data_IF_457487232226
#
_entry.id   IF_457487232226
#
_cell.length_a   1.000
_cell.length_b   1.000
_cell.length_c   1.000
_cell.angle_alpha   90.00
_cell.angle_beta   90.00
_cell.angle_gamma   90.00
#
_symmetry.space_group_name_H-M   'P 1'
#
loop_
_entity.id
_entity.type
_entity.pdbx_description
1 polymer ?
#
# COMPACT_ATOMS: atom_id res chain seq x y z
N UNK A 1 13.51 -27.20 -3.94
CA UNK A 1 11.70 -27.29 -4.08
C UNK A 1 11.40 -27.37 -2.32
N UNK A 2 12.00 -28.40 -1.60
CA UNK A 2 11.90 -28.91 -0.01
C UNK A 2 11.98 -27.71 0.95
N UNK A 3 12.22 -26.38 0.48
CA UNK A 3 12.45 -25.06 1.15
C UNK A 3 10.91 -24.84 2.05
N UNK A 4 10.03 -25.00 1.47
CA UNK A 4 8.65 -24.57 1.62
C UNK A 4 7.56 -25.67 2.68
N UNK A 5 7.91 -26.43 2.29
CA UNK A 5 7.26 -27.38 2.94
C UNK A 5 7.13 -27.56 4.35
N UNK A 6 8.13 -26.62 5.21
CA UNK A 6 7.80 -26.60 6.49
C UNK A 6 7.38 -24.95 6.75
N UNK A 7 6.17 -25.42 7.67
CA UNK A 7 4.99 -24.43 8.08
C UNK A 7 5.53 -22.94 8.28
N UNK A 8 6.78 -23.45 9.04
CA UNK A 8 6.73 -22.09 9.95
C UNK A 8 7.85 -21.27 8.80
N UNK A 9 8.38 -21.99 7.77
CA UNK A 9 9.45 -21.41 7.24
C UNK A 9 8.58 -20.58 5.61
N UNK A 10 7.47 -21.30 5.38
CA UNK A 10 6.08 -20.63 4.53
C UNK A 10 5.56 -19.57 5.46
N UNK A 11 5.33 -19.90 7.00
CA UNK A 11 4.62 -17.88 7.46
C UNK A 11 5.51 -17.14 7.67
N UNK A 12 6.58 -17.64 8.08
CA UNK A 12 7.71 -16.33 7.91
C UNK A 12 7.84 -15.60 6.39
N UNK A 13 8.03 -16.36 5.24
CA UNK A 13 7.96 -15.91 3.96
C UNK A 13 6.80 -15.42 3.48
N UNK A 14 5.91 -15.33 4.25
CA UNK A 14 4.52 -14.67 3.75
C UNK A 14 4.44 -13.21 4.34
N UNK A 15 4.63 -13.35 5.83
CA UNK A 15 5.27 -11.97 6.51
C UNK A 15 6.25 -10.87 5.95
N UNK A 16 7.55 -11.62 5.90
CA UNK A 16 8.38 -11.03 5.06
C UNK A 16 7.86 -10.26 3.82
N UNK A 17 7.11 -11.02 3.53
CA UNK A 17 6.66 -10.26 1.99
C UNK A 17 5.46 -9.30 1.97
N UNK A 18 5.00 -9.46 3.26
CA UNK A 18 4.10 -8.21 3.38
C UNK A 18 4.69 -7.56 3.87
N UNK A 19 5.55 -7.44 5.05
CA UNK A 19 6.36 -6.12 5.47
C UNK A 19 7.21 -5.56 4.34
N UNK A 20 7.76 -6.57 3.44
CA UNK A 20 8.37 -5.66 2.15
C UNK A 20 7.52 -4.96 1.25
N UNK A 21 6.63 -5.34 1.14
CA UNK A 21 5.48 -4.65 0.08
C UNK A 21 5.19 -3.35 1.04
N UNK A 22 4.42 -3.35 2.45
CA UNK A 22 4.08 -2.24 2.91
C UNK A 22 5.36 -1.36 3.33
N UNK A 23 6.24 -1.74 3.74
CA UNK A 23 7.53 -1.02 3.81
C UNK A 23 7.59 0.19 2.05
N UNK A 24 7.69 -0.56 1.34
CA UNK A 24 7.73 0.39 -0.31
C UNK A 24 6.85 0.77 -0.44
N UNK A 25 5.63 0.55 -0.11
CA UNK A 25 4.40 1.54 -0.60
C UNK A 25 4.42 2.32 0.31
N UNK A 26 5.30 2.49 1.76
CA UNK A 26 4.89 3.67 2.20
C UNK A 26 5.85 4.82 2.10
N UNK A 27 7.54 3.74 1.21
CA UNK A 27 8.66 4.79 0.85
C UNK A 27 8.51 5.42 -0.47
N UNK A 28 7.36 5.26 -1.27
CA UNK A 28 7.04 5.44 -2.74
C UNK A 28 6.28 6.20 -2.41
N UNK A 29 5.55 7.09 -1.41
CA UNK A 29 5.06 8.31 -0.70
C UNK A 29 5.98 9.30 -1.12
N UNK A 30 7.52 9.27 -0.22
CA UNK A 30 8.32 10.29 -0.20
C UNK A 30 8.72 10.93 -1.44
N UNK A 31 9.02 10.51 -2.52
CA UNK A 31 9.59 11.00 -3.75
C UNK A 31 8.41 11.43 -4.75
N UNK A 32 7.27 11.26 -4.29
CA UNK A 32 6.25 12.06 -4.89
C UNK A 32 5.86 12.59 -6.02
N UNK A 33 6.62 13.85 -6.21
CA UNK A 33 6.54 14.61 -7.07
C UNK A 33 7.81 14.01 -7.93
N UNK A 34 9.01 13.59 -7.91
CA UNK A 34 9.45 12.37 -8.72
C UNK A 34 9.19 11.70 -9.72
N UNK A 35 7.90 10.78 -8.75
CA UNK A 35 7.55 9.37 -9.15
C UNK A 35 6.31 10.56 -10.52
N UNK A 36 5.89 11.82 -10.15
CA UNK A 36 4.77 12.18 -11.16
C UNK A 36 5.53 12.82 -12.35
N UNK A 37 6.60 13.47 -11.84
CA UNK A 37 7.73 14.24 -13.13
C UNK A 37 8.02 12.57 -14.04
N UNK A 38 8.29 11.57 -13.61
CA UNK A 38 7.83 10.17 -14.55
C UNK A 38 6.82 9.62 -15.23
N UNK A 39 5.98 9.65 -14.36
CA UNK A 39 4.22 9.33 -15.20
C UNK A 39 3.61 10.49 -15.91
N UNK A 40 3.96 11.84 -15.43
CA UNK A 40 3.22 12.40 -16.43
C UNK A 40 3.53 12.56 -18.25
N UNK A 41 4.38 12.33 -18.79
CA UNK A 41 5.17 12.63 -19.74
C UNK A 41 4.90 10.93 -20.37
N UNK A 42 4.83 9.93 -19.83
CA UNK A 42 4.46 8.66 -20.14
C UNK A 42 2.82 8.34 -20.22
N UNK A 43 2.28 8.71 -19.15
CA UNK A 43 0.19 8.58 -19.21
C UNK A 43 -0.25 9.74 -18.77
N UNK A 44 0.64 10.37 -18.72
CA UNK A 44 -0.64 12.03 -19.18
C UNK A 44 -1.40 12.38 -20.30
N UNK A 45 -1.50 13.48 -20.14
CA UNK A 45 -2.69 14.20 -21.48
C UNK A 45 -1.34 14.11 -22.51
N UNK A 46 -2.15 14.02 -23.77
CA UNK A 46 -0.85 13.78 -25.00
C UNK A 46 -0.16 13.02 -25.04
N UNK A 47 0.12 11.82 -24.24
CA UNK A 47 0.63 10.28 -24.35
C UNK A 47 -0.36 9.62 -25.38
N UNK A 48 0.73 8.68 -26.05
CA UNK A 48 0.27 7.55 -26.40
C UNK A 48 -1.35 7.14 -25.51
N UNK A 49 -0.90 7.31 -24.42
CA UNK A 49 -1.65 6.19 -23.56
C UNK A 49 -3.14 7.15 -23.38
N UNK A 50 -2.97 8.18 -23.58
CA UNK A 50 -4.10 9.39 -23.20
C UNK A 50 -5.39 8.58 -24.07
N UNK A 51 -5.28 8.40 -25.16
CA UNK A 51 -6.25 7.94 -26.68
C UNK A 51 -6.67 6.65 -25.90
N UNK A 52 -6.41 5.88 -25.47
CA UNK A 52 -7.13 4.63 -24.89
C UNK A 52 -7.84 5.14 -23.71
N UNK A 53 -7.36 5.56 -22.47
CA UNK A 53 -7.69 6.17 -21.54
C UNK A 53 -7.60 7.25 -20.82
N UNK A 54 -8.47 8.59 -21.65
CA UNK A 54 -8.48 9.71 -21.61
C UNK A 54 -8.65 10.07 -19.90
N UNK A 55 -9.41 9.79 -19.40
CA UNK A 55 -9.82 10.15 -17.76
C UNK A 55 -8.98 10.28 -16.74
N UNK A 56 -8.25 8.74 -16.85
CA UNK A 56 -6.90 8.42 -16.23
C UNK A 56 -5.67 9.53 -16.47
N UNK A 57 -5.49 9.62 -17.74
CA UNK A 57 -4.46 11.07 -17.92
C UNK A 57 -4.89 12.34 -17.81
N UNK A 58 -6.46 12.69 -17.82
CA UNK A 58 -6.08 13.56 -16.91
C UNK A 58 -6.08 13.54 -15.53
N UNK A 59 -6.63 12.92 -14.77
CA UNK A 59 -5.99 12.56 -13.31
C UNK A 59 -4.73 13.20 -12.65
N UNK A 60 -4.50 12.14 -13.44
CA UNK A 60 -2.79 12.14 -13.64
C UNK A 60 -1.62 13.78 -13.83
N UNK A 61 -2.55 14.30 -14.67
CA UNK A 61 -2.52 15.56 -15.18
C UNK A 61 -2.88 16.77 -13.88
N UNK A 62 -4.17 16.21 -13.17
CA UNK A 62 -4.65 17.10 -12.48
C UNK A 62 -3.57 16.54 -11.11
N UNK A 63 -3.28 15.58 -10.86
CA UNK A 63 -2.31 15.37 -9.22
C UNK A 63 -1.19 15.77 -9.36
N UNK A 64 -0.67 15.89 -10.98
CA UNK A 64 0.67 16.46 -10.89
C UNK A 64 1.06 17.80 -10.69
N UNK A 65 -0.50 18.79 -11.12
CA UNK A 65 -0.36 19.69 -11.08
C UNK A 65 -0.21 20.33 -9.53
N UNK A 66 -1.33 19.40 -8.66
CA UNK A 66 -1.79 19.58 -7.65
C UNK A 66 -0.38 19.22 -6.71
N UNK A 67 0.28 18.58 -6.80
CA UNK A 67 1.67 18.25 -5.72
C UNK A 67 2.44 19.39 -6.24
N UNK A 68 2.82 19.59 -7.44
CA UNK A 68 3.73 20.38 -8.01
C UNK A 68 3.38 21.98 -7.77
N UNK A 69 2.46 21.87 -7.42
CA UNK A 69 2.28 23.88 -7.53
C UNK A 69 1.97 23.72 -5.63
N UNK A 70 1.58 22.92 -5.00
CA UNK A 70 1.81 22.77 -3.59
C UNK A 70 2.82 22.94 -2.77
N UNK A 71 3.72 21.82 -3.60
CA UNK A 71 4.98 21.73 -2.80
C UNK A 71 5.62 23.03 -3.35
N UNK A 72 5.70 23.66 -4.36
CA UNK A 72 5.98 24.72 -4.93
C UNK A 72 5.83 25.98 -4.04
N UNK A 73 4.90 26.10 -3.78
CA UNK A 73 3.88 27.37 -2.83
C UNK A 73 4.25 26.85 -1.06
N UNK A 74 3.94 25.58 -0.89
CA UNK A 74 3.97 25.46 0.60
C UNK A 74 4.47 24.08 0.43
N UNK A 75 6.16 23.95 0.87
CA UNK A 75 6.67 22.57 0.85
C UNK A 75 6.39 21.92 2.37
N UNK A 76 5.96 22.47 3.34
CA UNK A 76 5.88 21.87 4.45
C UNK A 76 4.31 20.70 4.17
N UNK A 77 3.66 21.10 2.99
CA UNK A 77 2.90 19.75 2.51
C UNK A 77 3.17 18.48 2.39
N UNK A 78 4.67 18.53 1.67
CA UNK A 78 5.12 17.30 1.66
C UNK A 78 5.27 16.64 2.99
N UNK A 79 5.61 17.14 4.04
CA UNK A 79 5.52 16.51 5.18
C UNK A 79 4.24 15.54 5.68
N UNK A 80 3.19 15.64 5.15
CA UNK A 80 1.95 15.03 5.06
C UNK A 80 2.42 13.36 4.74
N UNK A 81 3.22 13.14 3.40
CA UNK A 81 3.46 12.18 2.49
C UNK A 81 4.53 11.05 3.75
N UNK A 82 5.68 12.49 3.99
CA UNK A 82 6.80 11.87 5.19
C UNK A 82 6.27 11.33 6.08
N UNK A 83 5.39 11.54 6.46
CA UNK A 83 4.35 10.83 7.52
C UNK A 83 3.82 9.63 7.67
N UNK A 84 2.99 9.75 6.10
CA UNK A 84 2.68 8.00 5.50
C UNK A 84 3.31 7.41 5.34
N UNK A 85 4.82 7.65 4.94
CA UNK A 85 5.85 6.97 4.76
C UNK A 85 6.33 6.21 6.08
N UNK A 86 6.37 7.35 7.11
CA UNK A 86 6.78 6.77 8.70
C UNK A 86 6.24 5.83 8.64
N UNK A 87 4.47 5.90 9.02
CA UNK A 87 3.58 5.11 9.27
C UNK A 87 2.93 4.04 8.88
N UNK A 88 3.88 3.73 7.33
CA UNK A 88 3.93 2.25 7.08
C UNK A 88 5.13 1.86 7.26
N UNK A 89 6.41 2.19 7.68
CA UNK A 89 7.70 1.59 8.21
C UNK A 89 7.34 1.04 9.64
N UNK A 90 6.33 1.88 10.21
CA UNK A 90 6.16 2.01 11.71
C UNK A 90 5.20 0.61 11.62
N UNK A 91 4.44 0.22 11.01
CA UNK A 91 3.59 -0.52 10.92
C UNK A 91 3.95 -1.70 10.38
N UNK A 92 5.09 -2.29 9.57
CA UNK A 92 5.92 -3.02 8.68
C UNK A 92 6.63 -3.17 10.10
N UNK A 93 7.43 -2.70 10.99
CA UNK A 93 8.55 -2.97 11.94
C UNK A 93 7.50 -3.78 12.87
N UNK A 94 6.52 -3.55 13.27
CA UNK A 94 5.63 -4.19 14.51
C UNK A 94 5.29 -5.99 13.71
N UNK A 95 5.55 -6.37 12.89
CA UNK A 95 5.47 -7.76 11.88
C UNK A 95 6.71 -8.23 12.08
N UNK A 96 7.80 -7.35 12.77
CA UNK A 96 9.20 -8.52 13.31
C UNK A 96 8.44 -9.53 14.28
N UNK A 97 7.55 -8.43 15.39
CA UNK A 97 7.48 -10.01 16.08
C UNK A 97 6.62 -10.98 15.72
N UNK A 98 5.72 -11.56 14.67
CA UNK A 98 5.26 -12.49 13.85
C UNK A 98 5.92 -13.20 13.41
N UNK A 99 7.35 -12.28 12.87
CA UNK A 99 8.25 -13.39 11.90
C UNK A 99 9.04 -13.67 12.92
N UNK A 100 9.66 -13.35 13.94
CA UNK A 100 10.43 -14.60 14.92
C UNK A 100 9.67 -14.86 15.09
N UNK A 101 8.34 -15.36 15.75
CA UNK A 101 7.56 -15.70 16.76
C UNK A 101 6.34 -15.49 16.25
N UNK A 102 6.12 -16.45 15.55
CA UNK A 102 4.48 -16.48 15.03
C UNK A 102 3.29 -16.88 15.74
N UNK A 103 3.22 -18.06 16.52
CA UNK A 103 2.24 -18.03 17.44
C UNK A 103 1.91 -17.45 18.44
N UNK A 104 2.94 -16.55 19.19
CA UNK A 104 3.02 -15.71 20.18
C UNK A 104 2.68 -14.22 19.56
N UNK A 105 2.57 -14.03 18.53
CA UNK A 105 1.77 -12.48 17.56
C UNK A 105 0.80 -13.01 16.96
N UNK A 106 0.39 -13.86 16.83
CA UNK A 106 -0.87 -13.65 16.06
C UNK A 106 -1.94 -12.93 15.79
N UNK A 107 -1.88 -12.49 17.10
CA UNK A 107 -2.88 -11.00 17.24
C UNK A 107 -2.39 -9.85 16.61
N UNK A 108 -1.36 -9.57 16.00
CA UNK A 108 -0.52 -8.80 14.72
C UNK A 108 -1.06 -8.89 13.67
N UNK A 109 -0.68 -10.55 13.61
CA UNK A 109 -1.49 -11.02 11.83
C UNK A 109 -3.00 -10.31 11.85
N UNK A 110 -3.89 -10.77 12.52
CA UNK A 110 -5.30 -10.59 12.70
C UNK A 110 -5.39 -8.62 12.29
N UNK A 111 -4.52 -8.27 13.46
CA UNK A 111 -4.25 -6.87 13.38
C UNK A 111 -4.38 -6.46 11.95
N UNK A 112 -3.51 -6.76 11.31
CA UNK A 112 -2.81 -6.55 9.79
C UNK A 112 -4.15 -6.88 8.91
N UNK A 113 -4.67 -7.80 9.23
CA UNK A 113 -6.17 -8.40 8.42
C UNK A 113 -7.47 -6.81 8.14
N UNK A 114 -7.35 -6.97 9.98
CA UNK A 114 -8.17 -5.45 9.96
C UNK A 114 -7.57 -3.99 9.13
N UNK A 115 -6.78 -3.88 8.99
CA UNK A 115 -6.78 -2.88 8.50
C UNK A 115 -6.68 -3.25 6.93
N UNK A 116 -6.49 -4.28 6.54
CA UNK A 116 -6.61 -4.62 5.32
C UNK A 116 -7.76 -4.26 5.09
N UNK A 117 -8.98 -4.60 5.30
CA UNK A 117 -10.11 -4.56 5.77
C UNK A 117 -11.05 -2.89 5.50
N UNK A 118 -10.19 -2.45 6.65
CA UNK A 118 -11.02 -1.24 7.09
C UNK A 118 -10.76 0.20 5.58
N UNK A 119 -9.42 -0.45 5.09
CA UNK A 119 -8.67 0.69 3.99
C UNK A 119 -9.73 0.58 2.84
N UNK A 120 -11.07 -0.29 2.67
CA UNK A 120 -11.89 -0.37 1.51
C UNK A 120 -13.33 0.75 2.43
N UNK A 121 -13.87 0.37 3.25
CA UNK A 121 -15.03 1.50 4.15
C UNK A 121 -14.08 3.17 4.13
N UNK A 122 -12.65 3.36 4.26
CA UNK A 122 -11.86 4.04 4.26
C UNK A 122 -11.97 4.66 3.26
N UNK A 123 -11.84 4.09 2.33
CA UNK A 123 -11.41 4.95 1.00
C UNK A 123 -12.96 5.32 0.26
N UNK A 124 -14.06 4.56 0.54
CA UNK A 124 -14.92 4.35 -0.05
C UNK A 124 -16.01 5.92 0.69
N UNK A 125 -15.46 6.83 1.59
CA UNK A 125 -16.13 7.43 2.54
C UNK A 125 -15.50 8.52 2.22
N UNK A 126 -14.16 8.55 2.32
CA UNK A 126 -12.97 9.73 1.56
C UNK A 126 -12.41 10.46 0.74
N UNK A 127 -12.74 9.21 -0.54
CA UNK A 127 -12.44 9.15 -1.32
C UNK A 127 -13.36 10.46 -1.94
N UNK A 128 -14.34 10.46 -2.22
CA UNK A 128 -15.99 10.69 -2.50
C UNK A 128 -15.41 12.46 -2.29
N UNK A 129 -15.73 12.49 -1.29
CA UNK A 129 -15.56 13.82 -0.31
C UNK A 129 -13.92 14.21 -0.41
N UNK A 130 -13.27 14.00 -1.03
CA UNK A 130 -11.64 14.53 -1.64
C UNK A 130 -11.85 14.56 -3.75
N UNK A 131 -12.59 14.42 -3.90
CA UNK A 131 -13.06 14.54 -5.26
C UNK A 131 -11.93 12.97 -5.88
N UNK A 132 -11.66 12.00 -5.43
CA UNK A 132 -10.68 11.33 -5.45
C UNK A 132 -11.87 10.33 -6.92
N UNK A 133 -11.27 10.18 -8.19
CA UNK A 133 -11.96 9.08 -9.26
C UNK A 133 -11.99 7.68 -8.40
N UNK A 134 -13.22 7.12 -8.92
CA UNK A 134 -13.71 5.71 -8.57
C UNK A 134 -12.60 4.90 -8.61
N UNK A 135 -11.81 4.94 -10.22
CA UNK A 135 -10.71 4.23 -10.15
C UNK A 135 -9.20 4.34 -9.61
N UNK A 136 -9.35 5.31 -9.16
CA UNK A 136 -8.09 5.62 -8.12
C UNK A 136 -8.56 4.95 -6.53
N UNK A 137 -9.71 5.02 -6.70
CA UNK A 137 -10.20 4.59 -5.25
C UNK A 137 -9.91 2.69 -5.54
N UNK A 138 -10.15 2.41 -6.84
CA UNK A 138 -9.95 0.84 -6.50
C UNK A 138 -8.95 0.72 -6.47
N UNK A 139 -8.11 1.19 -7.20
CA UNK A 139 -6.31 0.91 -6.72
C UNK A 139 -5.82 0.83 -5.39
N UNK A 140 -6.58 2.38 -4.62
CA UNK A 140 -6.22 2.29 -3.01
C UNK A 140 -6.90 0.97 -2.67
N UNK A 141 -8.59 0.47 -2.80
CA UNK A 141 -8.79 -0.77 -1.97
C UNK A 141 -7.98 -2.02 -2.47
N UNK A 142 -6.93 -2.00 -3.48
CA UNK A 142 -6.62 -2.80 -4.29
C UNK A 142 -5.29 -3.52 -3.00
N UNK A 143 -4.37 -2.43 -2.57
CA UNK A 143 -3.82 -2.65 -1.63
C UNK A 143 -4.23 -3.49 -0.52
N UNK A 144 -5.43 -3.36 0.33
CA UNK A 144 -6.06 -3.99 1.44
C UNK A 144 -5.97 -5.59 0.25
N UNK A 145 -7.31 -5.49 -0.36
CA UNK A 145 -7.43 -6.97 -1.22
C UNK A 145 -5.39 -7.95 -1.07
N UNK A 146 -5.02 -6.94 -1.76
CA UNK A 146 -3.57 -8.06 -2.02
C UNK A 146 -3.02 -8.15 -0.95
N UNK A 147 -3.09 -6.94 -0.14
CA UNK A 147 -2.20 -7.14 1.51
C UNK A 147 -2.91 -8.36 2.72
N UNK A 148 -4.35 -8.71 2.36
CA UNK A 148 -4.99 -9.90 3.06
C UNK A 148 -4.49 -11.07 2.66
N UNK A 149 -4.36 -11.51 1.35
CA UNK A 149 -3.91 -12.54 1.56
C UNK A 149 -2.75 -13.31 1.55
N UNK A 150 -1.54 -12.71 1.92
CA UNK A 150 -0.54 -13.38 2.96
C UNK A 150 -0.46 -13.67 4.17
N UNK A 151 -1.83 -12.89 4.81
CA UNK A 151 -1.62 -12.57 6.23
C UNK A 151 -2.91 -14.00 6.41
N UNK A 152 -3.73 -14.14 5.64
CA UNK A 152 -4.71 -14.64 5.49
C UNK A 152 -4.38 -16.44 5.51
N UNK A 153 -3.28 -16.48 4.34
CA UNK A 153 -2.31 -17.75 4.66
C UNK A 153 -1.17 -17.74 5.67
N UNK A 154 -0.74 -16.93 5.94
CA UNK A 154 0.20 -17.00 7.55
C UNK A 154 -0.67 -17.19 8.84
N UNK A 155 -1.96 -16.86 8.93
CA UNK A 155 -2.87 -17.09 9.65
C UNK A 155 -3.01 -18.43 9.76
N UNK A 156 -3.63 -19.02 9.21
CA UNK A 156 -4.39 -20.48 8.33
C UNK A 156 -3.24 -21.26 9.10
N UNK A 157 -2.11 -20.95 8.18
CA UNK A 157 -0.68 -21.88 8.77
C UNK A 157 -0.44 -21.78 10.37
N UNK A 158 -0.42 -20.42 11.04
CA UNK A 158 -0.23 -20.66 12.60
C UNK A 158 -0.81 -21.55 13.11
N UNK A 159 -2.67 -21.18 12.73
CA UNK A 159 -3.39 -21.84 14.11
C UNK A 159 -3.27 -23.68 13.32
N UNK A 160 -3.05 -23.92 12.08
CA UNK A 160 -2.33 -25.47 12.31
C UNK A 160 -1.00 -25.86 12.44
N UNK A 161 -0.87 -24.85 13.11
CA UNK A 161 0.64 -25.58 13.63
C UNK A 161 0.52 -25.71 15.68
N UNK A 162 -0.96 -24.84 15.95
CA UNK A 162 -1.56 -24.70 17.40
C UNK A 162 -2.43 -25.98 17.69
N UNK A 163 -3.46 -26.54 16.63
CA UNK A 163 -4.23 -27.72 16.75
C UNK A 163 -3.11 -28.93 16.88
#
# INVERSE_FOLDING_TARGET
>A
MKMFSDPMVRVRALLIFFMIGLALSGLSAVPLQWELDILKPLFGSGSQFSRFFPAISSWIDQVYQGVKNGYGLYPFLAYGTDWLAFGHIAIALAFIGPVREPIKNLWVVEFGMIICVLVIPWTLVFGPLRGIPFFHMLLDMSFGMVGIIPLWLARRSILDLIS
#
